data_IF_468021532600
#
_entry.id   IF_468021532600
#
_cell.length_a   1.000
_cell.length_b   1.000
_cell.length_c   1.000
_cell.angle_alpha   90.00
_cell.angle_beta   90.00
_cell.angle_gamma   90.00
#
_symmetry.space_group_name_H-M   'P 1'
#
loop_
_entity.id
_entity.type
_entity.pdbx_description
1 polymer ?
#
# COMPACT_ATOMS: atom_id res chain seq x y z
N UNK A 1 -16.78 3.50 -1.57
CA UNK A 1 -16.64 3.65 -2.68
C UNK A 1 -14.96 2.24 -2.92
N UNK A 2 -15.00 1.74 -3.76
CA UNK A 2 -14.04 1.12 -3.86
C UNK A 2 -12.44 2.10 -4.01
N UNK A 3 -11.68 1.59 -3.41
CA UNK A 3 -10.48 2.13 -3.58
C UNK A 3 -9.73 2.13 -4.71
N UNK A 4 -9.15 3.18 -5.68
CA UNK A 4 -8.12 3.21 -7.15
C UNK A 4 -7.25 1.99 -7.38
N UNK A 5 -7.51 1.69 -8.66
CA UNK A 5 -6.50 0.23 -8.87
C UNK A 5 -5.12 0.73 -9.09
N UNK A 6 -4.17 0.23 -9.15
CA UNK A 6 -2.71 1.14 -9.01
C UNK A 6 -2.30 -0.27 -10.55
N UNK A 7 -1.18 0.15 -11.14
CA UNK A 7 -0.46 0.01 -12.55
C UNK A 7 1.01 -0.07 -12.39
N UNK A 8 1.62 -1.37 -12.39
CA UNK A 8 2.98 -1.31 -12.28
C UNK A 8 3.42 -2.65 -13.06
N UNK A 9 5.02 -2.84 -13.55
CA UNK A 9 5.40 -3.89 -14.39
C UNK A 9 5.59 -4.88 -12.97
N UNK A 10 5.58 -4.55 -11.59
CA UNK A 10 6.75 -5.64 -10.52
C UNK A 10 7.47 -6.68 -10.97
N UNK A 11 8.54 -5.76 -11.23
CA UNK A 11 9.75 -6.09 -11.98
C UNK A 11 9.88 -7.23 -13.33
N UNK A 12 8.78 -7.07 -14.13
CA UNK A 12 8.67 -8.11 -15.75
C UNK A 12 8.22 -6.89 -16.66
N UNK A 13 8.37 -7.43 -17.34
CA UNK A 13 8.43 -6.11 -18.99
C UNK A 13 6.92 -6.27 -18.95
N UNK A 14 5.83 -6.94 -18.54
CA UNK A 14 4.57 -6.49 -18.63
C UNK A 14 3.76 -6.02 -17.59
N UNK A 15 2.38 -4.92 -17.94
CA UNK A 15 1.72 -4.16 -17.17
C UNK A 15 0.62 -4.93 -16.06
N UNK A 16 1.16 -4.88 -15.11
CA UNK A 16 -0.45 -5.12 -14.21
C UNK A 16 -0.79 -4.84 -13.43
N UNK A 17 -1.91 -4.84 -13.10
CA UNK A 17 -3.62 -4.31 -12.87
C UNK A 17 -3.58 -4.44 -11.04
N UNK A 18 -2.94 -4.06 -10.32
CA UNK A 18 -3.49 -4.29 -8.65
C UNK A 18 -4.86 -3.37 -8.26
N UNK A 19 -5.95 -4.42 -8.22
CA UNK A 19 -7.39 -4.14 -7.64
C UNK A 19 -7.72 -4.46 -5.98
N UNK A 20 -7.62 -3.34 -5.76
CA UNK A 20 -8.94 -3.85 -4.18
C UNK A 20 -10.04 -3.69 -4.15
N UNK A 21 -10.65 -4.98 -3.79
CA UNK A 21 -11.84 -5.10 -3.94
C UNK A 21 -12.59 -5.76 -2.56
N UNK A 22 -13.73 -5.65 -2.46
CA UNK A 22 -14.76 -5.08 -1.05
C UNK A 22 -14.98 -6.87 -0.38
N UNK A 23 -14.73 -7.66 -1.42
CA UNK A 23 -14.86 -9.14 -1.42
C UNK A 23 -13.86 -9.68 -0.05
N UNK A 24 -13.14 -8.72 0.32
CA UNK A 24 -11.54 -9.16 0.87
C UNK A 24 -10.34 -9.26 0.71
N UNK A 25 -10.36 -9.06 -0.58
CA UNK A 25 -9.43 -9.22 -1.20
C UNK A 25 -8.33 -8.61 -2.26
N UNK A 26 -7.32 -8.51 -2.15
CA UNK A 26 -6.10 -7.52 -3.35
C UNK A 26 -6.00 -7.91 -3.90
N UNK A 27 -6.01 -8.48 -5.27
CA UNK A 27 -6.17 -8.79 -7.19
C UNK A 27 -5.17 -8.28 -7.60
N UNK A 28 -4.70 -8.83 -8.41
CA UNK A 28 -3.43 -8.52 -9.31
C UNK A 28 -3.83 -9.21 -10.67
N UNK A 29 -4.17 -9.18 -11.93
CA UNK A 29 -4.29 -9.03 -13.12
C UNK A 29 -3.03 -8.29 -13.81
N UNK A 30 -3.05 -9.21 -15.03
CA UNK A 30 -1.88 -9.22 -15.95
C UNK A 30 -2.45 -8.02 -17.46
N UNK A 31 -1.90 -7.29 -18.62
CA UNK A 31 -2.81 -7.29 -19.42
C UNK A 31 -3.88 -7.80 -20.06
N UNK A 32 -3.98 -9.09 -19.93
CA UNK A 32 -4.95 -9.45 -20.80
C UNK A 32 -6.24 -9.85 -19.66
N UNK A 33 -6.22 -9.12 -18.58
CA UNK A 33 -7.03 -9.66 -17.39
C UNK A 33 -7.28 -10.68 -17.06
N UNK A 34 -5.84 -11.48 -16.86
CA UNK A 34 -6.20 -13.09 -16.24
C UNK A 34 -5.29 -12.59 -14.60
N UNK A 35 -5.94 -13.45 -14.02
CA UNK A 35 -5.83 -12.98 -12.50
C UNK A 35 -4.06 -14.12 -12.31
N UNK A 36 -3.41 -13.10 -11.89
CA UNK A 36 -2.35 -13.85 -11.59
C UNK A 36 -2.26 -14.43 -9.95
N UNK A 37 -2.27 -13.58 -9.22
CA UNK A 37 -2.50 -14.15 -7.87
C UNK A 37 -3.76 -13.05 -6.91
N UNK A 38 -3.69 -13.48 -6.06
CA UNK A 38 -4.50 -12.65 -4.67
C UNK A 38 -4.37 -12.63 -3.27
N UNK A 39 -4.70 -11.62 -2.62
CA UNK A 39 -4.38 -11.80 -1.17
C UNK A 39 -5.41 -11.52 -0.61
N UNK A 40 -5.85 -12.58 0.24
CA UNK A 40 -6.84 -12.14 1.73
C UNK A 40 -6.41 -11.29 2.55
N UNK A 41 -6.85 -10.17 2.68
CA UNK A 41 -7.18 -8.56 3.93
C UNK A 41 -8.18 -9.06 4.91
N UNK A 42 -9.15 -9.41 4.32
CA UNK A 42 -10.55 -9.43 5.31
C UNK A 42 -10.46 -11.42 5.43
N UNK A 43 -10.94 -11.50 6.11
CA UNK A 43 -11.42 -13.05 6.59
C UNK A 43 -12.95 -12.75 6.88
N UNK A 44 -13.86 -14.01 6.47
CA UNK A 44 -15.56 -13.81 7.18
C UNK A 44 -15.39 -14.16 8.60
N UNK A 45 -16.46 -14.04 9.16
CA UNK A 45 -16.41 -14.28 10.73
C UNK A 45 -15.27 -13.53 11.86
N UNK A 46 -15.43 -12.16 11.01
CA UNK A 46 -14.09 -11.29 12.23
C UNK A 46 -15.09 -10.12 11.77
N UNK A 47 -14.30 -8.71 12.51
CA UNK A 47 -14.69 -7.69 12.32
C UNK A 47 -14.18 -7.14 11.05
N UNK A 48 -15.19 -6.52 10.53
CA UNK A 48 -15.25 -5.55 9.03
C UNK A 48 -13.80 -5.15 8.72
N UNK A 49 -13.04 -6.24 7.97
CA UNK A 49 -11.43 -5.08 7.49
C UNK A 49 -11.67 -4.36 5.91
N UNK A 50 -11.69 -3.37 5.92
CA UNK A 50 -11.74 -2.38 4.88
C UNK A 50 -10.42 -2.50 4.64
N UNK A 51 -10.25 -1.75 3.12
CA UNK A 51 -8.14 -1.19 2.60
C UNK A 51 -8.64 0.11 1.62
N UNK A 52 -7.08 1.03 2.20
CA UNK A 52 -6.93 1.67 1.00
C UNK A 52 -6.34 1.39 -0.20
N UNK A 53 -6.14 2.21 -0.93
CA UNK A 53 -5.27 2.48 -2.51
C UNK A 53 -3.74 1.52 -2.19
N UNK A 54 -3.49 0.92 -2.59
CA UNK A 54 -1.83 0.30 -2.77
C UNK A 54 -0.74 1.88 -3.24
N UNK A 55 0.15 1.58 -2.99
CA UNK A 55 1.14 2.39 -3.25
C UNK A 55 1.98 1.02 -3.55
N UNK A 56 3.07 1.49 -4.36
CA UNK A 56 4.08 0.80 -5.24
C UNK A 56 5.32 1.20 -5.32
N UNK A 57 6.67 0.77 -4.25
CA UNK A 57 8.14 1.11 -4.98
C UNK A 57 9.18 0.36 -4.83
N UNK A 58 10.32 0.23 -4.52
CA UNK A 58 11.59 -0.83 -4.42
C UNK A 58 11.78 0.00 -2.78
N UNK A 59 11.80 -1.05 -1.87
CA UNK A 59 12.00 -0.80 -0.22
C UNK A 59 13.04 -1.72 0.30
N UNK A 60 13.02 -3.18 -0.31
CA UNK A 60 14.58 -3.40 -0.21
C UNK A 60 15.76 -3.29 -0.81
N UNK A 61 15.50 -2.70 -1.92
CA UNK A 61 16.49 -1.95 -3.22
C UNK A 61 17.23 -3.35 -3.88
N UNK A 62 16.42 -4.05 -4.11
CA UNK A 62 16.35 -5.49 -5.47
C UNK A 62 16.28 -5.06 -6.36
N UNK A 63 15.59 -4.12 -7.09
CA UNK A 63 15.33 -3.62 -8.81
C UNK A 63 13.54 -4.01 -8.83
N UNK A 64 13.44 -4.61 -7.97
CA UNK A 64 11.99 -4.89 -8.09
C UNK A 64 10.87 -4.44 -7.20
N UNK A 65 9.46 -3.65 -6.88
CA UNK A 65 8.68 -2.80 -6.18
C UNK A 65 7.99 -3.97 -5.76
N UNK A 66 7.94 -3.56 -4.17
CA UNK A 66 7.29 -3.82 -3.38
C UNK A 66 5.61 -3.21 -3.27
N UNK A 67 5.22 -4.13 -2.78
CA UNK A 67 3.45 -3.90 -3.30
C UNK A 67 2.84 -3.29 -1.25
N UNK A 68 2.83 -2.11 -1.24
CA UNK A 68 2.73 -1.47 -0.21
C UNK A 68 0.87 -0.86 0.22
N UNK A 69 0.33 -1.96 1.41
CA UNK A 69 -1.07 -0.98 1.70
C UNK A 69 -1.63 -1.27 3.00
N UNK A 70 -2.66 -0.28 3.48
CA UNK A 70 -2.95 -0.71 4.68
C UNK A 70 -4.72 -1.03 4.87
N UNK A 71 -5.02 -1.45 6.01
CA UNK A 71 -6.38 -1.37 6.27
C UNK A 71 -6.85 -0.98 7.42
N UNK A 72 -8.49 -0.86 7.24
CA UNK A 72 -8.80 0.30 8.19
C UNK A 72 -9.94 -0.76 8.98
N UNK A 73 -10.65 -0.55 9.91
CA UNK A 73 -11.84 -1.21 10.68
C UNK A 73 -12.84 -0.14 11.66
N UNK A 74 -13.92 -0.40 12.21
CA UNK A 74 -14.99 0.69 13.11
C UNK A 74 -14.38 0.21 14.43
N UNK A 75 -13.47 -1.64 14.46
CA UNK A 75 -12.68 -1.97 15.70
C UNK A 75 -11.79 -1.34 15.86
N UNK A 76 -11.49 -1.23 17.01
CA UNK A 76 -9.73 -0.62 17.47
C UNK A 76 -8.59 -1.87 17.43
N UNK A 77 -7.06 -1.04 16.57
CA UNK A 77 -6.51 -2.33 17.00
C UNK A 77 -6.24 -3.00 16.52
N UNK A 78 -7.37 -3.51 15.43
CA UNK A 78 -7.25 -5.05 14.08
C UNK A 78 -6.65 -4.43 12.78
N UNK A 79 -6.27 -3.26 12.51
CA UNK A 79 -5.83 -2.99 11.43
C UNK A 79 -4.76 -3.13 11.48
N UNK A 80 -3.58 -3.58 10.00
CA UNK A 80 -2.39 -3.63 9.57
C UNK A 80 -2.22 -2.95 8.42
N UNK A 81 -0.42 -3.10 8.31
CA UNK A 81 -0.06 -1.84 7.18
C UNK A 81 0.55 -3.59 6.76
N UNK A 82 0.53 -3.90 5.44
CA UNK A 82 0.95 -4.79 4.51
C UNK A 82 1.88 -4.70 3.24
N UNK A 83 2.77 -5.35 3.75
CA UNK A 83 3.95 -5.21 2.69
C UNK A 83 3.96 -6.23 1.74
N UNK A 84 3.48 -6.59 0.47
CA UNK A 84 3.65 -7.73 -0.46
C UNK A 84 5.24 -7.66 -1.79
N UNK A 85 5.63 -8.91 -1.86
CA UNK A 85 6.76 -8.93 -3.23
C UNK A 85 5.72 -8.79 -4.11
N UNK A 86 6.15 -8.68 -5.19
CA UNK A 86 5.82 -8.61 -7.10
C UNK A 86 4.82 -10.10 -6.86
N UNK A 87 5.10 -10.93 -6.58
CA UNK A 87 3.97 -11.93 -6.56
C UNK A 87 2.54 -12.42 -5.60
N UNK A 88 2.89 -11.15 -4.69
CA UNK A 88 1.50 -11.40 -3.54
C UNK A 88 2.09 -11.97 -2.43
N UNK A 89 3.01 -12.32 -2.75
CA UNK A 89 3.84 -12.85 -1.10
C UNK A 89 3.73 -11.90 0.37
N UNK A 90 3.43 -12.39 1.42
CA UNK A 90 3.88 -11.66 2.50
C UNK A 90 4.57 -11.73 2.74
N UNK A 91 5.52 -10.42 2.82
CA UNK A 91 6.78 -10.17 3.32
C UNK A 91 7.03 -9.33 4.91
N UNK A 92 5.75 -8.63 5.03
CA UNK A 92 5.42 -8.03 6.59
C UNK A 92 3.97 -7.71 7.02
N UNK A 93 3.12 -7.91 8.05
CA UNK A 93 2.39 -7.45 8.27
C UNK A 93 1.99 -6.61 9.60
N UNK A 94 2.42 -5.48 9.96
CA UNK A 94 2.54 -4.70 10.80
C UNK A 94 0.67 -4.05 11.41
N UNK A 95 0.96 -4.27 12.65
CA UNK A 95 -0.03 -2.99 13.71
C UNK A 95 -0.44 -1.87 13.20
N UNK A 96 -1.49 -1.50 12.61
CA UNK A 96 -1.67 0.11 12.71
C UNK A 96 -2.73 0.69 14.07
N UNK A 97 -1.95 1.82 14.17
CA UNK A 97 -3.24 2.01 15.68
C UNK A 97 -4.33 2.70 15.46
N UNK A 98 -5.20 1.98 16.59
CA UNK A 98 -6.87 2.75 16.41
C UNK A 98 -7.35 2.10 15.15
N UNK A 99 -7.95 2.55 14.76
CA UNK A 99 -8.94 2.00 13.53
C UNK A 99 -8.34 1.96 12.12
N UNK A 100 -7.20 1.95 12.09
CA UNK A 100 -6.06 2.10 11.18
C UNK A 100 -6.58 3.22 10.00
N UNK A 101 -6.12 3.12 8.51
CA UNK A 101 -6.01 4.07 7.67
C UNK A 101 -6.92 3.79 6.41
N UNK A 102 -7.70 4.73 6.01
CA UNK A 102 -8.55 4.89 4.61
C UNK A 102 -8.01 5.44 3.83
N UNK A 103 -6.94 5.68 3.82
CA UNK A 103 -6.17 6.44 2.91
C UNK A 103 -4.86 5.22 2.14
N UNK A 104 -4.88 5.97 1.22
CA UNK A 104 -3.25 5.28 0.66
C UNK A 104 -2.23 5.76 1.59
N UNK A 105 -1.53 4.53 1.53
CA UNK A 105 0.05 4.80 1.81
C UNK A 105 0.60 5.92 1.13
N UNK A 106 1.87 6.80 1.42
CA UNK A 106 2.70 7.62 0.62
C UNK A 106 4.05 6.68 1.01
N UNK A 107 4.57 6.62 -0.36
CA UNK A 107 6.02 6.34 -0.10
C UNK A 107 7.14 7.75 -0.51
N UNK A 108 7.66 8.45 0.43
CA UNK A 108 8.41 9.52 -0.10
C UNK A 108 9.77 9.61 0.70
N UNK A 109 10.73 10.18 0.35
CA UNK A 109 12.09 10.47 1.34
C UNK A 109 11.51 12.05 1.94
N UNK A 110 10.98 11.86 2.95
CA UNK A 110 10.83 12.47 3.94
C UNK A 110 11.27 13.59 4.87
N UNK A 111 12.47 12.96 5.64
CA UNK A 111 13.59 13.43 6.23
C UNK A 111 14.26 13.87 5.22
N UNK A 112 15.06 13.20 3.84
CA UNK A 112 15.71 13.68 3.17
C UNK A 112 16.78 13.11 2.95
N UNK A 113 16.99 12.06 3.53
CA UNK A 113 18.24 10.92 3.94
C UNK A 113 19.08 10.32 2.86
N UNK A 114 18.02 10.01 1.39
CA UNK A 114 17.88 9.67 0.55
C UNK A 114 17.37 7.77 0.77
N UNK A 115 16.50 7.63 1.68
CA UNK A 115 15.71 6.55 1.71
C UNK A 115 14.42 6.95 1.86
N UNK A 116 13.45 5.99 1.24
CA UNK A 116 11.60 5.89 1.33
C UNK A 116 11.55 5.49 2.34
N UNK A 117 10.52 6.62 2.77
CA UNK A 117 9.35 6.37 3.96
C UNK A 117 8.09 5.77 3.83
N UNK A 118 7.29 4.97 4.56
CA UNK A 118 6.06 4.81 4.49
C UNK A 118 5.23 5.47 5.32
N UNK A 119 4.05 6.59 4.74
CA UNK A 119 4.06 7.56 5.59
C UNK A 119 1.64 7.16 5.79
N UNK A 120 1.90 6.82 6.81
CA UNK A 120 0.00 6.75 7.20
C UNK A 120 -0.61 7.96 7.74
N UNK A 121 -1.70 8.38 7.08
CA UNK A 121 -2.53 9.04 7.77
C UNK A 121 -4.14 7.91 8.21
N UNK A 122 -3.88 8.69 9.61
CA UNK A 122 -5.10 7.99 10.36
C UNK A 122 -5.95 8.01 10.80
N UNK A 123 -7.39 6.82 11.06
CA UNK A 123 -8.30 7.32 11.33
C UNK A 123 -8.20 7.96 12.59
N UNK A 124 -8.00 7.76 13.47
CA UNK A 124 -7.85 7.66 14.88
C UNK A 124 -7.02 8.97 15.37
N UNK A 125 -7.06 10.05 16.35
CA UNK A 125 -5.98 10.92 16.62
C UNK A 125 -4.61 9.99 17.49
N UNK A 126 -3.60 10.42 17.06
CA UNK A 126 -2.94 9.87 18.40
C UNK A 126 -1.95 10.94 18.96
N UNK A 127 -1.92 10.58 20.44
CA UNK A 127 -1.31 11.80 21.06
C UNK A 127 -1.84 13.31 21.33
N UNK A 128 -1.79 14.00 20.60
CA UNK A 128 -2.13 15.52 21.28
C UNK A 128 -2.77 16.62 20.93
N UNK A 129 -3.73 15.83 20.08
CA UNK A 129 -5.62 16.37 19.43
C UNK A 129 -5.47 16.80 18.24
N UNK A 130 -4.39 16.96 17.23
CA UNK A 130 -5.25 17.34 16.03
C UNK A 130 -5.26 16.46 14.90
N UNK A 131 -4.73 14.84 14.68
CA UNK A 131 -4.52 13.88 14.15
C UNK A 131 -3.85 12.65 14.31
N UNK A 132 -3.59 11.96 13.33
CA UNK A 132 -2.88 10.72 13.81
C UNK A 132 -1.85 10.24 12.64
N UNK A 133 -0.85 10.45 12.62
CA UNK A 133 0.20 9.76 11.56
C UNK A 133 1.07 8.92 11.87
N UNK A 134 1.36 7.87 11.58
CA UNK A 134 2.37 6.72 11.49
C UNK A 134 3.29 6.71 10.68
N UNK A 135 4.72 6.71 10.92
CA UNK A 135 5.89 7.01 9.39
C UNK A 135 6.72 6.03 10.19
N UNK A 136 7.02 4.68 8.95
CA UNK A 136 8.30 3.60 9.03
C UNK A 136 9.17 3.84 8.16
N UNK A 137 10.03 4.37 8.87
CA UNK A 137 11.65 4.30 8.40
C UNK A 137 12.21 3.36 7.30
N UNK A 138 12.21 2.84 6.50
CA UNK A 138 12.99 1.60 5.88
C UNK A 138 14.28 1.60 5.74
N UNK A 139 15.22 0.90 5.94
CA UNK A 139 16.48 1.11 6.06
C UNK A 139 17.67 0.87 4.91
N UNK A 140 16.78 -0.09 4.31
CA UNK A 140 17.11 -1.13 2.71
C UNK A 140 16.45 0.54 1.82
N UNK A 141 15.43 0.86 1.95
CA UNK A 141 14.87 1.55 1.16
C UNK A 141 15.53 2.61 0.17
N UNK A 142 15.56 2.63 -1.06
CA UNK A 142 16.27 3.93 -2.03
C UNK A 142 15.17 4.77 -2.25
N UNK A 143 15.47 5.98 -3.24
CA UNK A 143 14.27 6.73 -3.38
C UNK A 143 14.50 6.11 -5.59
N UNK A 144 15.24 5.13 -6.12
CA UNK A 144 15.56 4.86 -6.93
C UNK A 144 14.56 3.98 -7.83
N UNK A 145 13.59 3.23 -7.03
CA UNK A 145 12.38 2.82 -8.06
C UNK A 145 11.09 2.89 -7.12
N UNK A 146 10.13 4.32 -7.41
CA UNK A 146 9.18 4.68 -6.76
C UNK A 146 7.58 4.54 -7.71
N UNK A 147 7.01 3.64 -8.20
CA UNK A 147 6.54 3.27 -9.47
C UNK A 147 4.80 3.91 -9.25
N UNK A 148 4.46 3.84 -8.05
CA UNK A 148 2.99 4.30 -7.52
C UNK A 148 2.98 5.21 -6.43
N UNK A 149 3.44 6.19 -5.88
CA UNK A 149 4.18 6.57 -4.45
C UNK A 149 2.90 6.92 -3.39
N UNK A 150 1.78 7.34 -4.14
CA UNK A 150 0.92 7.48 -3.35
C UNK A 150 -0.90 7.07 -4.77
N UNK A 151 -1.89 7.38 -3.52
CA UNK A 151 -3.00 7.60 -4.43
C UNK A 151 -3.38 8.41 -5.64
N UNK A 152 -3.75 7.91 -6.54
CA UNK A 152 -3.70 7.97 -8.03
C UNK A 152 -2.18 8.32 -8.70
N UNK A 153 -1.43 7.07 -8.90
CA UNK A 153 -0.02 7.51 -9.62
C UNK A 153 1.40 7.98 -8.94
N UNK A 154 1.07 9.01 -9.58
CA UNK A 154 2.08 10.57 -8.97
C UNK A 154 1.80 10.93 -7.83
N UNK A 155 2.84 11.74 -7.15
CA UNK A 155 2.37 13.06 -6.42
C UNK A 155 1.49 14.03 -6.48
N UNK A 156 1.51 14.67 -7.93
CA UNK A 156 0.43 15.49 -8.46
C UNK A 156 -0.81 14.24 -8.33
N UNK A 157 -0.78 13.08 -8.47
CA UNK A 157 -2.39 12.55 -8.61
C UNK A 157 -3.21 12.06 -9.72
N UNK A 158 -2.67 12.58 -10.50
CA UNK A 158 -2.74 12.20 -12.34
C UNK A 158 -3.43 11.05 -12.51
N UNK A 159 -2.87 9.96 -12.54
CA UNK A 159 -3.62 8.79 -12.67
C UNK A 159 -2.61 8.00 -13.99
N UNK A 160 -1.54 8.74 -14.14
CA UNK A 160 -0.59 8.45 -14.99
C UNK A 160 0.93 7.66 -14.30
N UNK A 161 0.85 6.72 -15.19
CA UNK A 161 2.38 5.63 -14.83
C UNK A 161 3.73 5.79 -16.01
N UNK A 162 4.53 5.93 -15.43
CA UNK A 162 5.96 6.12 -15.94
C UNK A 162 6.44 7.79 -16.30
N UNK A 163 6.00 8.82 -16.06
CA UNK A 163 6.24 10.08 -16.09
C UNK A 163 8.17 10.26 -15.54
#
# INVERSE_FOLDING_TARGET
>A
MAPSPAISYLGTTNLHIIVPSYDGYLYCFDSEGIENWKVQFDAQGGDFIGMGEVAIGDLDNNGIPEIVFTTYSTSQNVSKLYILDANGSLLHRIDVAGRGSMAAPTLADYDKDGKTEIILSLKDVLGGGDGGVQIWKIASATNSVIDWPTGRGNYLRTGEFGD
#
